data_IF_418024143203
#
_entry.id   IF_418024143203
#
_cell.length_a   1.000
_cell.length_b   1.000
_cell.length_c   1.000
_cell.angle_alpha   90.00
_cell.angle_beta   90.00
_cell.angle_gamma   90.00
#
_symmetry.space_group_name_H-M   'P 1'
#
loop_
_entity.id
_entity.type
_entity.pdbx_description
1 polymer ?
#
# COMPACT_ATOMS: atom_id res chain seq x y z
N UNK A 1 -15.50 -8.29 -1.88
CA UNK A 1 -14.51 -9.49 -1.61
C UNK A 1 -13.88 -9.94 -2.95
N UNK A 2 -12.52 -9.92 -2.98
CA UNK A 2 -11.38 -10.45 -4.15
C UNK A 2 -10.64 -11.21 -4.27
N UNK A 3 -10.79 -12.14 -5.30
CA UNK A 3 -9.66 -12.96 -5.67
C UNK A 3 -7.98 -12.44 -5.68
N UNK A 4 -7.63 -12.09 -5.11
CA UNK A 4 -6.11 -11.78 -5.76
C UNK A 4 -5.12 -12.54 -6.30
N UNK A 5 -5.31 -13.72 -6.33
CA UNK A 5 -4.28 -14.54 -6.86
C UNK A 5 -5.06 -14.91 -8.06
N UNK A 6 -6.17 -15.00 -8.57
CA UNK A 6 -7.16 -15.14 -10.12
C UNK A 6 -7.46 -13.74 -10.58
N UNK A 7 -7.23 -12.73 -9.76
CA UNK A 7 -7.72 -11.26 -10.23
C UNK A 7 -9.05 -11.18 -10.62
N UNK A 8 -9.74 -11.73 -9.41
CA UNK A 8 -11.29 -11.89 -10.31
C UNK A 8 -11.93 -11.17 -8.86
N UNK A 9 -13.99 -11.11 -8.58
CA UNK A 9 -14.45 -10.37 -7.82
C UNK A 9 -15.18 -12.26 -7.28
N UNK A 10 -15.11 -12.02 -6.00
CA UNK A 10 -15.34 -13.35 -5.44
C UNK A 10 -17.25 -12.97 -4.99
N UNK A 11 -17.36 -11.70 -4.15
CA UNK A 11 -18.83 -11.33 -3.98
C UNK A 11 -18.53 -9.41 -3.77
N UNK A 12 -19.78 -8.91 -3.48
CA UNK A 12 -19.59 -7.69 -3.34
C UNK A 12 -20.41 -7.77 -1.67
N UNK A 13 -19.84 -7.75 -0.99
CA UNK A 13 -20.33 -6.83 0.42
C UNK A 13 -21.35 -6.02 0.61
N UNK A 14 -22.47 -5.48 1.17
CA UNK A 14 -23.76 -4.61 1.50
C UNK A 14 -22.82 -3.38 1.98
N UNK A 15 -22.08 -4.02 2.96
CA UNK A 15 -20.82 -2.43 3.14
C UNK A 15 -19.67 -2.94 3.64
N UNK A 16 -18.79 -1.95 3.99
CA UNK A 16 -17.26 -1.84 4.30
C UNK A 16 -17.19 -2.53 5.85
N UNK A 17 -18.46 -2.50 6.44
CA UNK A 17 -18.06 -2.68 7.81
C UNK A 17 -17.98 -4.26 8.35
N UNK A 18 -17.00 -4.47 9.11
CA UNK A 18 -16.54 -5.52 9.60
C UNK A 18 -17.81 -6.49 10.10
N UNK A 19 -19.25 -6.19 10.06
CA UNK A 19 -19.97 -6.81 10.61
C UNK A 19 -20.43 -7.61 9.15
N UNK A 20 -20.36 -7.04 8.10
CA UNK A 20 -20.86 -7.14 7.06
C UNK A 20 -19.99 -8.32 6.62
N UNK A 21 -18.39 -8.43 6.67
CA UNK A 21 -17.26 -9.70 6.55
C UNK A 21 -17.58 -10.41 7.41
N UNK A 22 -18.43 -10.69 8.79
CA UNK A 22 -18.36 -11.86 9.83
C UNK A 22 -19.50 -12.02 9.28
N UNK A 23 -20.86 -11.56 9.05
CA UNK A 23 -21.74 -12.37 8.06
C UNK A 23 -21.59 -13.01 6.93
N UNK A 24 -20.72 -12.43 6.24
CA UNK A 24 -20.46 -13.39 5.22
C UNK A 24 -19.73 -14.29 5.41
N UNK A 25 -18.44 -14.06 6.33
CA UNK A 25 -17.80 -15.80 6.59
C UNK A 25 -18.35 -16.58 7.21
N UNK A 26 -19.93 -15.90 8.39
CA UNK A 26 -20.63 -17.06 8.56
C UNK A 26 -21.31 -17.79 7.55
N UNK A 27 -21.58 -17.31 6.51
CA UNK A 27 -22.57 -17.59 5.65
C UNK A 27 -21.07 -18.84 4.63
N UNK A 28 -20.18 -18.82 4.30
CA UNK A 28 -19.23 -19.83 3.45
C UNK A 28 -19.19 -20.87 4.59
N UNK A 29 -18.78 -21.98 3.39
CA UNK A 29 -18.05 -23.34 3.94
C UNK A 29 -17.13 -23.46 4.17
N UNK A 30 -16.66 -23.99 5.40
CA UNK A 30 -15.36 -24.60 6.18
C UNK A 30 -14.46 -24.87 4.95
N UNK A 31 -14.76 -25.67 4.23
CA UNK A 31 -13.85 -26.10 2.58
C UNK A 31 -12.93 -24.83 2.06
N UNK A 32 -13.98 -23.66 1.64
CA UNK A 32 -13.89 -22.22 1.12
C UNK A 32 -12.94 -21.62 2.28
N UNK A 33 -13.08 -21.88 3.32
CA UNK A 33 -12.67 -21.01 4.77
C UNK A 33 -11.05 -21.28 4.81
N UNK A 34 -10.90 -23.28 4.95
CA UNK A 34 -9.21 -23.38 4.84
C UNK A 34 -8.53 -23.46 3.85
N UNK A 35 -9.34 -23.17 2.58
CA UNK A 35 -8.76 -22.99 1.44
C UNK A 35 -7.97 -21.41 1.39
N UNK A 36 -8.34 -20.43 2.37
CA UNK A 36 -7.79 -18.90 2.33
C UNK A 36 -6.61 -19.46 3.10
N UNK A 37 -5.63 -18.65 2.75
CA UNK A 37 -3.93 -18.64 2.93
C UNK A 37 -3.58 -17.61 3.79
N UNK A 38 -3.87 -16.34 3.03
CA UNK A 38 -3.54 -14.93 2.92
C UNK A 38 -4.95 -13.98 2.77
N UNK A 39 -4.83 -13.06 3.72
CA UNK A 39 -6.37 -11.86 3.73
C UNK A 39 -5.51 -10.43 3.49
N UNK A 40 -5.14 -10.22 2.42
CA UNK A 40 -5.11 -8.81 2.67
C UNK A 40 -5.81 -7.91 3.03
N UNK A 41 -5.45 -6.86 3.85
CA UNK A 41 -6.49 -6.07 5.00
C UNK A 41 -5.73 -4.53 5.14
N UNK A 42 -6.40 -3.62 5.22
CA UNK A 42 -6.15 -2.56 4.94
C UNK A 42 -5.41 -2.07 6.66
N UNK A 43 -4.29 -1.72 6.42
CA UNK A 43 -3.49 -1.29 8.19
C UNK A 43 -4.30 -1.39 9.38
N UNK A 44 -5.24 -0.91 9.38
CA UNK A 44 -5.89 -0.88 10.37
C UNK A 44 -5.82 -1.80 11.45
N UNK A 45 -5.23 -1.98 12.82
CA UNK A 45 -5.28 -3.34 13.73
C UNK A 45 -6.95 -3.74 13.77
N UNK A 46 -8.06 -3.04 14.16
CA UNK A 46 -9.04 -3.96 14.32
C UNK A 46 -9.48 -4.70 12.91
N UNK A 47 -8.84 -4.72 11.71
CA UNK A 47 -9.01 -5.47 10.75
C UNK A 47 -8.30 -6.88 10.73
N UNK A 48 -7.31 -7.12 11.08
CA UNK A 48 -6.34 -7.92 12.08
C UNK A 48 -7.01 -8.82 12.63
N UNK A 49 -7.45 -8.09 13.46
CA UNK A 49 -8.73 -9.29 14.96
C UNK A 49 -9.51 -9.82 13.82
N UNK A 50 -10.39 -9.25 13.17
CA UNK A 50 -11.39 -10.14 12.50
C UNK A 50 -11.19 -11.06 11.54
N UNK A 51 -9.89 -11.01 10.86
CA UNK A 51 -9.62 -12.26 10.16
C UNK A 51 -8.83 -13.34 11.04
N UNK A 52 -8.33 -13.03 12.47
CA UNK A 52 -7.68 -13.97 12.91
C UNK A 52 -8.73 -14.67 13.44
N UNK A 53 -10.03 -13.62 13.80
CA UNK A 53 -11.31 -14.59 14.31
C UNK A 53 -11.77 -15.60 13.65
N UNK A 54 -12.12 -15.49 12.51
CA UNK A 54 -12.75 -15.40 11.32
C UNK A 54 -12.00 -16.79 10.38
N UNK A 55 -11.02 -16.19 10.17
CA UNK A 55 -9.92 -16.98 9.69
C UNK A 55 -8.53 -17.18 10.28
N UNK A 56 -8.24 -18.51 10.96
CA UNK A 56 -7.46 -18.64 11.97
C UNK A 56 -6.32 -19.54 11.39
N UNK A 57 -6.69 -20.09 10.34
CA UNK A 57 -5.15 -20.56 9.51
C UNK A 57 -4.77 -19.95 8.27
N UNK A 58 -5.25 -18.04 8.19
CA UNK A 58 -5.13 -17.67 7.33
C UNK A 58 -4.20 -16.49 7.68
N UNK A 59 -3.11 -16.00 6.93
CA UNK A 59 -2.23 -15.03 7.48
C UNK A 59 -3.07 -13.79 7.24
N UNK A 60 -3.05 -12.93 8.24
CA UNK A 60 -3.56 -11.53 7.67
C UNK A 60 -1.95 -10.44 7.19
N UNK A 61 -2.19 -10.20 6.07
CA UNK A 61 -1.02 -9.35 5.13
C UNK A 61 -1.20 -7.82 4.88
N UNK A 62 -0.20 -7.34 5.25
CA UNK A 62 -0.50 -5.67 4.69
C UNK A 62 -0.99 -5.19 3.18
N UNK A 63 -2.27 -4.74 2.90
CA UNK A 63 -2.67 -4.27 1.41
C UNK A 63 -1.20 -3.67 0.85
N UNK A 64 -0.79 -3.63 -0.40
CA UNK A 64 -0.21 -2.46 -1.24
C UNK A 64 -0.68 -1.32 -0.98
N UNK A 65 -1.80 -1.26 -1.69
CA UNK A 65 -2.18 -0.11 -1.99
C UNK A 65 -2.32 0.94 -0.75
N UNK A 66 -2.77 0.63 0.58
CA UNK A 66 -3.08 1.16 1.74
C UNK A 66 -1.13 1.47 2.35
N UNK A 67 -0.60 0.82 2.13
CA UNK A 67 1.02 0.83 2.47
C UNK A 67 1.11 1.60 1.84
N UNK A 68 1.63 1.60 0.34
CA UNK A 68 1.77 3.05 -0.37
C UNK A 68 0.71 4.32 -0.16
N UNK A 69 -0.11 4.15 -0.52
CA UNK A 69 -1.07 5.94 -0.11
C UNK A 69 -0.44 6.44 0.98
N UNK A 70 -0.52 5.45 2.88
CA UNK A 70 0.15 6.18 3.78
C UNK A 70 1.55 6.60 3.58
N UNK A 71 2.52 5.76 3.02
CA UNK A 71 3.57 6.49 2.78
C UNK A 71 4.05 7.89 2.01
N UNK A 72 3.22 7.55 1.02
CA UNK A 72 2.71 8.63 0.17
C UNK A 72 1.98 10.06 1.04
N UNK A 73 1.19 9.97 1.91
CA UNK A 73 0.64 10.80 2.79
C UNK A 73 1.86 11.18 3.75
N UNK A 74 2.41 10.42 4.28
CA UNK A 74 4.02 10.44 5.04
C UNK A 74 5.18 11.57 4.90
N UNK A 75 5.03 11.48 3.00
CA UNK A 75 6.19 12.17 2.98
C UNK A 75 5.17 13.69 2.40
N UNK A 76 4.03 13.68 1.57
CA UNK A 76 3.44 15.11 1.48
C UNK A 76 3.58 15.78 2.80
N UNK A 77 3.31 15.35 3.79
CA UNK A 77 3.19 15.85 5.18
C UNK A 77 4.35 16.26 5.28
N UNK A 78 5.26 15.81 5.14
CA UNK A 78 7.01 15.96 5.57
C UNK A 78 7.47 17.06 4.70
N UNK A 79 6.57 16.91 3.56
CA UNK A 79 7.29 18.22 1.91
C UNK A 79 6.62 19.08 2.46
N UNK A 80 5.06 19.33 3.04
CA UNK A 80 5.06 20.56 3.64
C UNK A 80 5.52 21.56 4.68
N UNK A 81 5.63 20.85 5.69
CA UNK A 81 6.88 21.02 6.49
C UNK A 81 7.88 21.98 5.97
N UNK A 82 8.53 21.13 5.16
CA UNK A 82 10.04 21.31 5.01
C UNK A 82 9.98 23.15 3.81
N UNK A 83 8.96 22.93 3.12
CA UNK A 83 7.94 23.96 1.93
C UNK A 83 8.23 25.18 3.08
N UNK A 84 7.39 25.28 4.30
CA UNK A 84 6.70 26.55 4.70
C UNK A 84 8.43 26.80 5.73
N UNK A 85 9.44 25.71 5.77
CA UNK A 85 10.39 26.67 6.55
C UNK A 85 11.63 27.08 5.20
N UNK A 86 11.42 26.89 4.16
CA UNK A 86 12.32 27.10 2.93
C UNK A 86 12.30 28.48 2.97
N UNK A 87 13.14 29.44 2.32
CA UNK A 87 13.62 30.86 2.27
C UNK A 87 13.07 30.93 0.67
N UNK A 88 13.01 29.65 0.16
CA UNK A 88 12.93 29.87 -1.42
C UNK A 88 11.51 29.25 -1.59
N UNK A 89 10.08 29.57 -2.18
CA UNK A 89 8.91 29.21 -2.34
C UNK A 89 8.90 28.88 -3.52
N UNK A 90 9.93 29.10 -4.60
CA UNK A 90 9.80 29.31 -6.15
C UNK A 90 9.77 27.80 -5.74
N UNK A 91 10.93 26.98 -5.56
CA UNK A 91 11.51 25.49 -5.78
C UNK A 91 9.93 24.55 -5.54
N UNK A 92 10.06 24.72 -4.45
CA UNK A 92 8.70 23.98 -4.17
C UNK A 92 6.80 23.91 -5.26
N UNK A 93 7.16 24.40 -6.01
CA UNK A 93 6.37 24.02 -6.96
C UNK A 93 5.89 23.45 -7.86
N UNK A 94 4.96 23.10 -7.98
CA UNK A 94 4.79 21.04 -8.34
C UNK A 94 5.32 20.48 -7.94
N UNK A 95 6.40 20.11 -6.82
CA UNK A 95 6.92 18.94 -6.17
C UNK A 95 6.27 18.10 -5.58
N UNK A 96 5.05 18.70 -5.42
CA UNK A 96 4.22 17.04 -4.51
C UNK A 96 4.23 16.51 -6.07
N UNK A 97 3.83 16.38 -7.29
CA UNK A 97 3.54 15.48 -7.85
C UNK A 97 5.17 14.71 -8.33
N UNK A 98 6.09 15.38 -8.30
CA UNK A 98 7.62 15.00 -8.32
C UNK A 98 7.94 13.52 -7.39
N UNK A 99 7.81 14.31 -6.09
CA UNK A 99 8.46 13.18 -5.04
C UNK A 99 6.94 12.25 -5.20
N UNK A 100 5.91 12.20 -5.11
CA UNK A 100 4.72 10.96 -5.30
C UNK A 100 5.10 10.38 -6.60
N UNK A 101 5.50 10.77 -7.28
CA UNK A 101 5.13 9.71 -8.82
C UNK A 101 6.60 8.93 -8.17
N UNK A 102 6.65 7.85 -9.25
CA UNK A 102 7.53 6.47 -9.64
C UNK A 102 8.61 7.26 -10.15
N UNK A 103 9.77 7.04 -9.56
CA UNK A 103 11.49 8.02 -9.88
C UNK A 103 11.20 7.49 -11.88
N UNK A 104 11.27 6.22 -12.25
CA UNK A 104 10.91 5.77 -13.19
C UNK A 104 10.06 6.28 -14.44
N UNK A 105 9.37 7.40 -13.90
CA UNK A 105 7.96 7.83 -14.60
C UNK A 105 8.36 9.11 -14.52
N UNK A 106 9.86 9.79 -14.18
CA UNK A 106 10.16 10.99 -13.89
C UNK A 106 10.69 11.73 -15.57
N UNK A 107 10.59 13.23 -15.71
CA UNK A 107 11.28 13.22 -16.70
C UNK A 107 12.29 13.50 -16.42
N UNK A 108 13.70 14.30 -17.31
CA UNK A 108 14.85 15.02 -16.59
C UNK A 108 15.02 16.02 -15.91
N UNK A 109 14.27 16.80 -16.64
CA UNK A 109 13.57 18.39 -15.73
C UNK A 109 12.75 18.08 -14.49
N UNK A 110 12.00 16.90 -14.48
CA UNK A 110 11.75 16.53 -13.05
C UNK A 110 12.76 15.89 -12.41
N UNK A 111 13.73 15.15 -12.71
CA UNK A 111 14.65 14.68 -11.81
C UNK A 111 15.81 15.98 -11.50
N UNK A 112 16.07 16.72 -11.89
CA UNK A 112 17.08 17.70 -11.80
C UNK A 112 16.17 19.10 -10.92
N UNK A 113 15.06 18.85 -10.57
CA UNK A 113 14.18 19.44 -9.23
C UNK A 113 14.09 18.81 -8.34
N UNK A 114 13.83 17.57 -8.22
CA UNK A 114 14.20 16.61 -7.49
C UNK A 114 14.71 16.52 -6.43
N UNK A 115 16.41 16.04 -7.45
CA UNK A 115 17.61 16.52 -7.08
C UNK A 115 17.44 17.85 -6.14
N UNK A 116 17.26 18.87 -6.53
CA UNK A 116 17.70 19.93 -5.73
C UNK A 116 17.04 19.98 -4.25
N UNK A 117 15.70 19.62 -4.47
CA UNK A 117 14.47 19.28 -3.12
C UNK A 117 15.31 18.61 -1.91
N UNK A 118 15.43 17.46 -2.53
CA UNK A 118 16.53 16.21 -2.06
C UNK A 118 17.46 16.67 -1.20
N UNK A 119 18.29 17.58 -1.62
CA UNK A 119 19.72 18.37 -1.61
C UNK A 119 19.34 19.73 -0.51
N UNK A 120 18.34 20.16 -0.34
CA UNK A 120 17.92 21.02 0.48
C UNK A 120 17.76 20.69 2.04
N UNK A 121 17.00 19.10 1.99
CA UNK A 121 16.75 18.91 3.07
C UNK A 121 17.13 16.89 3.17
N UNK A 122 18.20 16.77 3.65
CA UNK A 122 18.20 15.35 3.81
C UNK A 122 17.48 14.40 4.48
N UNK A 123 16.42 14.86 5.86
CA UNK A 123 15.64 14.19 6.14
C UNK A 123 14.54 14.03 5.19
N UNK A 124 14.07 14.76 3.95
CA UNK A 124 12.90 14.62 3.28
C UNK A 124 13.68 13.47 2.02
N UNK A 125 15.16 13.52 1.54
CA UNK A 125 15.57 12.43 0.85
C UNK A 125 16.00 11.12 1.35
N UNK A 126 15.63 10.86 2.83
CA UNK A 126 15.81 9.68 3.64
C UNK A 126 14.25 9.46 3.25
N UNK A 127 12.79 9.46 3.46
CA UNK A 127 11.91 9.93 3.44
C UNK A 127 11.00 8.80 2.14
N UNK A 128 11.86 9.82 0.66
CA UNK A 128 12.06 10.25 -0.20
C UNK A 128 12.36 8.14 -0.69
N UNK A 129 13.46 8.02 -0.34
CA UNK A 129 14.47 6.96 -0.63
C UNK A 129 13.66 5.47 -0.01
N UNK A 130 12.86 5.64 1.18
CA UNK A 130 12.22 4.67 1.84
C UNK A 130 11.10 4.65 1.06
N UNK A 131 10.13 5.51 0.39
CA UNK A 131 9.05 5.57 -0.46
C UNK A 131 9.52 4.56 -1.76
N UNK A 132 10.64 4.68 -1.79
CA UNK A 132 10.90 4.18 -3.22
C UNK A 132 11.86 2.61 -2.93
N UNK A 133 12.21 2.70 -2.01
CA UNK A 133 12.81 1.31 -1.78
C UNK A 133 11.24 0.40 -1.37
N UNK A 134 10.36 1.05 -0.36
CA UNK A 134 8.95 0.10 -0.53
C UNK A 134 8.35 -0.19 -1.85
N UNK A 135 7.93 0.57 -3.30
CA UNK A 135 7.74 0.94 -4.65
C UNK A 135 8.70 -0.47 -5.04
N UNK A 136 10.14 -0.66 -4.76
CA UNK A 136 10.60 -1.25 -5.08
C UNK A 136 10.61 -2.96 -5.10
N UNK A 137 10.22 -3.02 -3.70
CA UNK A 137 10.16 -4.56 -3.36
C UNK A 137 8.46 -5.33 -3.62
N UNK A 138 7.23 -3.96 -4.03
CA UNK A 138 6.26 -4.25 -5.50
C UNK A 138 6.54 -4.72 -6.82
N UNK A 139 7.56 -3.86 -7.02
CA UNK A 139 8.30 -3.64 -8.66
C UNK A 139 9.09 -5.13 -8.77
N UNK A 140 10.03 -5.20 -7.94
CA UNK A 140 10.89 -6.14 -7.91
C UNK A 140 10.90 -7.39 -8.02
N UNK A 141 9.12 -7.79 -7.24
CA UNK A 141 8.63 -9.33 -6.51
C UNK A 141 7.54 -9.70 -7.82
N UNK A 142 8.38 -10.10 -9.29
CA UNK A 142 7.33 -11.21 -9.77
C UNK A 142 7.65 -12.20 -8.82
N UNK A 143 8.90 -12.63 -8.33
CA UNK A 143 8.90 -14.08 -7.46
C UNK A 143 7.95 -13.47 -6.16
N UNK A 144 7.25 -12.78 -5.68
CA UNK A 144 6.13 -13.00 -4.29
C UNK A 144 5.17 -13.26 -5.01
N UNK A 145 4.65 -13.19 -5.93
CA UNK A 145 3.73 -14.10 -6.71
C UNK A 145 3.74 -15.17 -7.41
N UNK A 146 4.96 -15.41 -7.38
CA UNK A 146 5.23 -17.26 -7.93
C UNK A 146 5.96 -18.25 -6.64
N UNK A 147 5.84 -17.62 -5.36
CA UNK A 147 6.12 -18.17 -4.03
C UNK A 147 4.70 -18.85 -3.26
N UNK A 148 4.08 -17.96 -3.94
CA UNK A 148 2.44 -17.88 -3.52
C UNK A 148 1.75 -19.18 -4.38
N UNK A 149 2.53 -19.72 -5.46
CA UNK A 149 2.29 -20.32 -6.57
C UNK A 149 1.37 -21.70 -6.15
N UNK A 150 0.21 -21.72 -5.62
CA UNK A 150 -0.90 -22.69 -5.36
C UNK A 150 -2.21 -22.36 -4.40
N UNK A 151 -1.37 -20.71 -3.65
CA UNK A 151 -2.02 -20.66 -2.03
C UNK A 151 -3.02 -19.33 -2.96
N UNK A 152 -4.44 -19.01 -1.65
CA UNK A 152 -5.45 -18.59 -2.58
C UNK A 152 -5.60 -17.13 -1.57
N UNK A 153 -4.92 -16.13 -1.81
CA UNK A 153 -4.99 -14.67 -1.56
C UNK A 153 -6.85 -14.05 -1.55
N UNK A 154 -7.34 -13.58 -0.81
CA UNK A 154 -8.21 -12.60 -0.45
C UNK A 154 -8.70 -11.71 -0.24
N UNK A 155 -8.84 -10.71 -0.82
CA UNK A 155 -8.68 -8.88 -0.35
C UNK A 155 -9.75 -8.65 0.30
N UNK A 156 -9.85 -8.11 1.38
CA UNK A 156 -11.22 -7.37 1.71
C UNK A 156 -11.27 -5.67 1.74
#
# INVERSE_FOLDING_TARGET
MTDLTNKRVIDILKDRKKAALKDYMASCDEEFKEGIKYVAIDLWAPSRAVVEEMLPKAQAVADRFHVMQNLNQALDRFRKRVKQESADQEIWKNTKYILLKNHENLTEQQEDVLDKILNLNLELKVYYKLKESFGSLFNGSSTFLKTIGSDQVVGY
#
